data_IF_542680237248
#
_entry.id   IF_542680237248
#
_cell.length_a   1.000
_cell.length_b   1.000
_cell.length_c   1.000
_cell.angle_alpha   90.00
_cell.angle_beta   90.00
_cell.angle_gamma   90.00
#
_symmetry.space_group_name_H-M   'P 1'
#
loop_
_entity.id
_entity.type
_entity.pdbx_description
1 polymer ?
#
# COMPACT_ATOMS: atom_id res chain seq x y z
N UNK A 1 -0.71 -6.99 -8.44
CA UNK A 1 -1.24 -5.36 -7.55
C UNK A 1 -0.27 -5.19 -6.32
N UNK A 2 -0.26 -4.28 -5.92
CA UNK A 2 0.51 -4.02 -4.50
C UNK A 2 -0.55 -3.36 -3.71
N UNK A 3 -0.21 -3.19 -2.32
CA UNK A 3 -0.97 -2.76 -0.84
C UNK A 3 -0.33 -2.74 -0.05
N UNK A 4 -0.42 -1.55 -0.31
CA UNK A 4 0.13 -1.01 1.26
C UNK A 4 -0.54 -1.21 2.87
N UNK A 5 0.68 -0.78 3.65
CA UNK A 5 0.02 -0.93 5.13
C UNK A 5 -0.58 -1.97 5.54
N UNK A 6 0.07 -3.47 4.69
CA UNK A 6 -0.55 -4.64 5.12
C UNK A 6 0.09 -5.44 6.47
N UNK A 7 0.69 -4.18 7.26
CA UNK A 7 0.43 -4.61 8.99
C UNK A 7 -1.02 -4.02 9.51
N UNK A 8 -1.72 -3.32 8.89
CA UNK A 8 -2.74 -3.32 9.44
C UNK A 8 -4.12 -4.15 8.96
N UNK A 9 -5.30 -4.12 9.68
CA UNK A 9 -6.24 -4.73 10.22
C UNK A 9 -7.43 -4.68 8.88
N UNK A 10 -7.53 -3.54 7.99
CA UNK A 10 -7.91 -3.54 6.43
C UNK A 10 -7.04 -4.20 5.65
N UNK A 11 -6.04 -3.47 5.34
CA UNK A 11 -4.86 -4.26 4.01
C UNK A 11 -5.04 -5.89 4.56
N UNK A 12 -5.13 -6.08 5.48
CA UNK A 12 -4.50 -7.89 5.39
C UNK A 12 -6.01 -8.21 5.09
N UNK A 13 -7.32 -7.81 5.93
CA UNK A 13 -8.71 -8.31 5.06
C UNK A 13 -8.78 -8.11 3.65
N UNK A 14 -8.39 -6.97 2.99
CA UNK A 14 -8.39 -6.99 1.45
C UNK A 14 -7.63 -7.17 0.42
N UNK A 15 -6.27 -7.79 1.40
CA UNK A 15 -5.05 -8.50 0.50
C UNK A 15 -5.86 -10.15 0.67
N UNK A 16 -6.17 -10.44 1.84
CA UNK A 16 -6.48 -11.77 1.58
C UNK A 16 -7.49 -12.10 0.60
N UNK A 17 -8.68 -11.48 0.83
CA UNK A 17 -9.80 -11.48 -0.16
C UNK A 17 -9.33 -11.24 -2.06
N UNK A 18 -8.37 -10.53 -2.11
CA UNK A 18 -7.98 -10.48 -3.00
C UNK A 18 -7.07 -11.94 -3.86
N UNK A 19 -6.24 -12.20 -3.01
CA UNK A 19 -5.59 -13.44 -2.82
C UNK A 19 -6.20 -14.37 -3.27
N UNK A 20 -7.87 -14.44 -2.45
CA UNK A 20 -8.55 -15.78 -3.00
C UNK A 20 -8.91 -15.59 -4.38
N UNK A 21 -8.57 -15.03 -5.34
CA UNK A 21 -8.70 -14.51 -6.64
C UNK A 21 -7.62 -15.41 -7.46
N UNK A 22 -8.23 -16.17 -8.45
CA UNK A 22 -7.35 -16.88 -9.11
C UNK A 22 -5.71 -16.12 -10.02
N UNK A 23 -6.63 -15.12 -10.30
CA UNK A 23 -5.59 -14.25 -11.26
C UNK A 23 -5.31 -13.23 -11.04
N UNK A 24 -5.38 -13.37 -9.82
CA UNK A 24 -4.59 -12.10 -9.20
C UNK A 24 -3.02 -12.41 -8.19
N UNK A 25 -2.19 -11.64 -8.59
CA UNK A 25 -1.11 -11.84 -7.65
C UNK A 25 -1.05 -10.71 -6.60
N UNK A 26 -0.85 -10.84 -5.50
CA UNK A 26 -1.16 -9.46 -4.75
C UNK A 26 0.61 -9.37 -4.14
N UNK A 27 0.96 -8.13 -3.92
CA UNK A 27 1.99 -8.28 -3.08
C UNK A 27 1.70 -7.00 -1.87
N UNK A 28 1.61 -7.38 -0.95
CA UNK A 28 1.76 -6.60 0.43
C UNK A 28 2.52 -6.03 1.30
N UNK A 29 2.71 -4.85 1.38
CA UNK A 29 4.04 -4.22 1.88
C UNK A 29 4.13 -2.93 2.82
N UNK A 30 4.97 -3.55 3.95
CA UNK A 30 4.84 -2.14 5.07
C UNK A 30 6.30 -2.31 5.45
N UNK A 31 6.32 -1.26 6.53
CA UNK A 31 7.66 -0.90 6.97
C UNK A 31 7.96 -1.80 8.32
N UNK A 32 6.91 -2.85 8.94
CA UNK A 32 6.45 -4.14 9.34
C UNK A 32 5.87 -5.09 8.95
N UNK A 33 6.27 -5.85 9.27
CA UNK A 33 5.26 -7.12 8.31
C UNK A 33 4.39 -7.52 9.21
N UNK A 34 3.17 -8.25 9.07
CA UNK A 34 2.28 -8.49 10.04
C UNK A 34 3.03 -10.33 10.12
N UNK A 35 3.15 -10.66 11.65
CA UNK A 35 3.76 -11.63 12.24
C UNK A 35 3.74 -12.89 11.97
N UNK A 36 1.92 -13.04 11.56
CA UNK A 36 1.66 -14.12 10.24
C UNK A 36 1.63 -14.13 8.94
N UNK A 37 2.26 -15.21 8.30
CA UNK A 37 2.34 -14.85 6.73
C UNK A 37 0.36 -14.46 6.19
N UNK A 38 -0.09 -14.25 4.93
CA UNK A 38 -1.15 -14.16 4.67
C UNK A 38 -1.18 -14.95 3.21
N UNK A 39 -2.08 -15.70 3.45
CA UNK A 39 -2.07 -16.71 2.46
C UNK A 39 -2.70 -16.46 0.89
N UNK A 40 -1.14 -17.16 0.43
CA UNK A 40 -1.54 -16.20 -1.27
C UNK A 40 -1.31 -14.50 -1.70
N UNK A 41 -0.73 -14.22 -0.42
CA UNK A 41 0.42 -12.64 -0.44
C UNK A 41 2.00 -12.74 -0.42
N UNK A 42 2.18 -12.46 -1.74
CA UNK A 42 3.69 -12.13 -1.13
C UNK A 42 4.16 -10.67 -0.37
N UNK A 43 4.45 -10.82 1.35
CA UNK A 43 4.96 -9.64 1.84
C UNK A 43 6.14 -9.26 1.64
N UNK A 44 6.24 -8.22 1.48
CA UNK A 44 7.50 -7.60 1.14
C UNK A 44 7.83 -6.50 2.35
N UNK A 45 8.85 -6.17 2.94
CA UNK A 45 8.97 -5.76 3.63
C UNK A 45 9.83 -3.98 2.48
N UNK A 46 9.22 -2.73 3.24
CA UNK A 46 9.58 -1.44 2.52
C UNK A 46 9.30 -0.13 3.71
N UNK A 47 10.18 0.68 3.53
CA UNK A 47 10.41 1.50 4.46
C UNK A 47 9.22 2.75 3.90
N UNK A 48 9.00 2.42 2.95
CA UNK A 48 7.73 3.22 2.61
C UNK A 48 7.99 5.01 2.19
N UNK A 49 9.71 5.12 1.68
CA UNK A 49 10.46 6.55 1.03
C UNK A 49 9.83 6.12 -0.85
N UNK A 50 9.89 7.24 -0.53
CA UNK A 50 9.19 7.51 -1.97
C UNK A 50 10.27 6.35 -2.98
N UNK A 51 11.46 6.52 -2.76
CA UNK A 51 12.37 6.14 -3.60
C UNK A 51 12.45 4.26 -3.67
N UNK A 52 12.19 3.88 -2.23
CA UNK A 52 12.00 2.57 -1.88
C UNK A 52 10.77 1.85 -2.95
N UNK A 53 9.93 3.00 -2.57
CA UNK A 53 8.34 2.47 -3.13
C UNK A 53 8.72 2.51 -4.77
N UNK A 54 9.22 3.91 -5.27
CA UNK A 54 9.24 3.43 -7.08
C UNK A 54 9.77 2.32 -7.44
N UNK A 55 11.30 2.08 -6.69
CA UNK A 55 11.95 0.98 -7.15
C UNK A 55 11.15 -0.27 -6.89
N UNK A 56 10.54 -0.68 -5.52
CA UNK A 56 9.70 -2.07 -5.63
C UNK A 56 8.70 -1.78 -7.13
N UNK A 57 8.07 -0.67 -7.41
CA UNK A 57 7.14 -0.58 -8.43
C UNK A 57 7.31 -0.65 -9.58
N UNK A 58 8.68 -0.06 -10.07
CA UNK A 58 8.95 -0.60 -11.26
C UNK A 58 10.07 -2.01 -11.15
N UNK A 59 10.36 -2.57 -10.12
CA UNK A 59 11.00 -4.23 -10.28
C UNK A 59 9.54 -5.23 -10.47
N UNK A 60 8.22 -4.64 -9.80
CA UNK A 60 7.06 -5.90 -9.26
C UNK A 60 5.85 -5.58 -10.51
N UNK A 61 6.76 -4.66 -11.28
CA UNK A 61 5.62 -3.86 -12.67
C UNK A 61 3.84 -3.97 -12.47
N UNK A 62 3.55 -3.68 -10.82
CA UNK A 62 1.65 -3.50 -10.90
C UNK A 62 1.01 -2.71 -11.71
N UNK A 63 0.01 -3.06 -12.14
CA UNK A 63 -0.91 -2.42 -12.60
C UNK A 63 -1.63 -1.18 -11.76
N UNK A 64 -1.69 -2.06 -10.63
CA UNK A 64 -2.28 -1.62 -9.54
C UNK A 64 -1.88 -1.34 -8.32
N UNK A 65 -2.47 -0.14 -7.32
CA UNK A 65 -1.99 0.13 -6.14
C UNK A 65 -3.08 0.42 -5.31
N UNK A 66 -3.03 -0.34 -4.23
CA UNK A 66 -4.69 -0.01 -3.36
C UNK A 66 -3.40 0.54 -1.46
N UNK A 67 -3.38 1.64 -1.89
CA UNK A 67 -2.88 2.90 -0.61
C UNK A 67 -4.28 2.26 0.66
N UNK A 68 -4.02 1.73 1.70
CA UNK A 68 -5.01 1.24 2.88
C UNK A 68 -3.50 1.75 4.20
N UNK A 69 -2.78 2.48 3.79
CA UNK A 69 -1.82 2.68 5.18
C UNK A 69 -2.16 3.86 5.36
N UNK A 70 -3.49 3.52 5.95
CA UNK A 70 -4.38 5.08 6.62
C UNK A 70 -3.75 5.09 8.34
N UNK A 71 -3.49 6.29 8.25
CA UNK A 71 -3.60 7.24 9.47
C UNK A 71 -5.06 7.16 10.57
N UNK A 72 -4.35 6.43 11.50
CA UNK A 72 -6.02 6.59 12.26
C UNK A 72 -6.45 8.40 12.56
N UNK A 73 -8.34 8.46 13.11
CA UNK A 73 -8.41 9.71 12.44
C UNK A 73 -7.77 10.99 13.35
N UNK A 74 -7.57 10.30 14.66
CA UNK A 74 -7.14 11.18 15.83
C UNK A 74 -5.37 11.62 15.24
N UNK A 75 -4.50 10.70 14.95
CA UNK A 75 -3.18 11.13 13.85
C UNK A 75 -3.45 11.47 12.96
N UNK A 76 -4.58 11.71 11.59
CA UNK A 76 -4.53 12.63 10.61
C UNK A 76 -4.89 13.76 11.50
N UNK A 77 -5.58 14.21 12.51
CA UNK A 77 -5.50 15.92 13.06
C UNK A 77 -4.46 16.44 13.75
N UNK A 78 -3.23 15.63 14.05
CA UNK A 78 -1.93 15.40 14.82
C UNK A 78 -1.21 16.34 13.73
N UNK A 79 -1.02 15.51 12.27
CA UNK A 79 -0.04 15.63 11.27
C UNK A 79 -1.23 15.44 9.93
N UNK A 80 -1.61 16.50 9.67
CA UNK A 80 -2.56 16.28 8.59
C UNK A 80 -1.27 16.32 6.87
N UNK A 81 -0.48 17.68 7.22
CA UNK A 81 0.22 18.19 6.27
C UNK A 81 1.38 16.77 5.86
N UNK A 82 2.24 15.99 6.96
CA UNK A 82 2.72 14.85 6.48
C UNK A 82 2.12 13.96 5.83
N UNK A 83 0.25 13.73 6.22
CA UNK A 83 -0.21 12.62 5.45
C UNK A 83 -0.19 12.94 4.07
N UNK A 84 -0.38 14.39 4.07
CA UNK A 84 -1.08 15.18 2.36
C UNK A 84 0.50 14.76 1.97
N UNK A 85 2.08 14.70 2.25
CA UNK A 85 2.92 14.85 1.60
C UNK A 85 3.15 13.90 0.72
N UNK A 86 2.79 12.91 2.14
CA UNK A 86 3.31 10.85 1.96
C UNK A 86 2.43 10.33 0.56
N UNK A 87 1.15 10.99 0.83
CA UNK A 87 0.40 10.71 -0.40
C UNK A 87 0.51 10.99 -1.81
N UNK A 88 0.93 12.49 -2.01
CA UNK A 88 1.50 13.10 -3.20
C UNK A 88 2.94 12.29 -3.92
N UNK A 89 3.91 12.20 -2.70
CA UNK A 89 4.79 11.05 -2.67
C UNK A 89 4.46 9.81 -3.45
N UNK A 90 3.72 9.02 -2.80
CA UNK A 90 3.10 7.58 -3.18
C UNK A 90 2.47 7.75 -4.74
N UNK A 91 1.37 8.73 -4.93
CA UNK A 91 1.21 9.31 -6.57
C UNK A 91 2.06 9.49 -7.18
N UNK A 92 3.10 10.41 -7.03
CA UNK A 92 4.96 10.22 -7.46
C UNK A 92 5.38 9.20 -8.24
N UNK A 93 5.74 8.41 -7.20
CA UNK A 93 5.90 7.00 -7.30
C UNK A 93 5.16 6.55 -8.84
N UNK A 94 4.09 6.25 -8.32
CA UNK A 94 2.91 5.34 -9.24
C UNK A 94 3.03 6.22 -10.47
N UNK A 95 2.90 7.18 -10.96
CA UNK A 95 3.11 7.95 -11.91
C UNK A 95 4.16 7.40 -12.61
N UNK A 96 5.10 8.04 -11.81
CA UNK A 96 6.80 7.06 -12.58
C UNK A 96 6.86 6.13 -12.83
N UNK A 97 6.74 5.00 -12.05
CA UNK A 97 6.77 3.51 -12.63
C UNK A 97 5.46 2.98 -13.18
N UNK A 98 4.73 4.35 -14.16
CA UNK A 98 3.48 3.89 -15.13
C UNK A 98 2.38 2.65 -14.02
N UNK A 99 2.02 2.79 -13.06
CA UNK A 99 1.24 2.36 -12.74
C UNK A 99 -0.39 3.08 -13.26
N UNK A 100 -1.35 2.15 -13.75
CA UNK A 100 -2.50 2.43 -14.04
C UNK A 100 -3.69 2.82 -13.49
N UNK A 101 -3.73 2.52 -12.10
CA UNK A 101 -4.58 2.99 -11.23
C UNK A 101 -4.41 2.63 -9.93
N UNK A 102 -4.74 3.98 -9.26
CA UNK A 102 -4.38 3.89 -7.84
C UNK A 102 -5.84 3.85 -6.79
N UNK A 103 -6.24 3.08 -6.21
CA UNK A 103 -7.24 2.90 -5.10
C UNK A 103 -6.68 3.95 -3.57
N UNK A 104 -7.42 4.65 -3.21
CA UNK A 104 -6.83 5.45 -2.34
C UNK A 104 -8.23 4.97 -0.99
N UNK A 105 -7.78 4.65 0.19
CA UNK A 105 -8.50 5.00 1.11
C UNK A 105 -8.70 6.34 1.61
N UNK A 106 -9.85 6.75 1.86
CA UNK A 106 -10.22 7.57 2.36
C UNK A 106 -11.36 7.82 3.52
N UNK A 107 -11.65 8.72 4.16
CA UNK A 107 -12.47 8.66 5.09
C UNK A 107 -13.83 10.00 5.25
N UNK A 108 -14.75 9.77 5.88
CA UNK A 108 -16.12 10.61 6.16
C UNK A 108 -15.96 11.08 7.30
N UNK A 109 -15.72 10.86 8.21
CA UNK A 109 -15.09 11.27 9.74
C UNK A 109 -14.01 12.86 9.68
#
# INVERSE_FOLDING_TARGET
>A
MLITGIGGYVASLVAGALASQPNLAVIGVAPELPPQPLDGVRLQQCDMSANSLLQLLEASAVDVVVHLDGVEPRALRDDRRGYLFRTVELLGACAQAGVRRVVLRSSTL
#
